data_IF_358610515291
#
_entry.id   IF_358610515291
#
_cell.length_a   1.000
_cell.length_b   1.000
_cell.length_c   1.000
_cell.angle_alpha   90.00
_cell.angle_beta   90.00
_cell.angle_gamma   90.00
#
_symmetry.space_group_name_H-M   'P 1'
#
loop_
_entity.id
_entity.type
_entity.pdbx_description
1 polymer ?
#
# COMPACT_ATOMS: atom_id res chain seq x y z
N UNK A 1 -42.19 41.68 11.80
CA UNK A 1 -41.08 41.60 11.35
C UNK A 1 -40.80 40.96 9.56
N UNK A 2 -41.94 41.53 8.74
CA UNK A 2 -42.35 41.14 7.19
C UNK A 2 -41.71 42.21 6.09
N UNK A 3 -41.47 43.39 6.86
CA UNK A 3 -41.71 44.46 5.90
C UNK A 3 -40.01 44.78 5.15
N UNK A 4 -38.86 44.75 6.43
CA UNK A 4 -37.42 44.88 5.37
C UNK A 4 -37.09 43.59 4.24
N UNK A 5 -37.97 42.45 4.13
CA UNK A 5 -37.78 41.27 3.26
C UNK A 5 -38.37 42.06 2.08
N UNK A 6 -39.55 42.58 2.31
CA UNK A 6 -40.66 42.80 0.93
C UNK A 6 -39.76 44.56 -0.13
N UNK A 7 -39.16 44.98 0.47
CA UNK A 7 -38.46 46.46 0.63
C UNK A 7 -37.03 46.10 0.03
N UNK A 8 -36.13 44.86 0.07
CA UNK A 8 -35.17 44.89 -0.43
C UNK A 8 -35.00 43.86 -1.71
N UNK A 9 -36.34 43.04 -1.99
CA UNK A 9 -36.92 42.70 -3.32
C UNK A 9 -37.25 43.73 -3.95
N UNK A 10 -38.47 44.83 -3.52
CA UNK A 10 -38.90 45.73 -4.43
C UNK A 10 -37.81 46.78 -4.83
N UNK A 11 -36.46 46.87 -4.27
CA UNK A 11 -35.04 47.83 -4.49
C UNK A 11 -34.44 46.84 -5.44
N UNK A 12 -34.46 45.72 -5.25
CA UNK A 12 -33.71 45.04 -6.48
C UNK A 12 -34.30 45.00 -8.01
N UNK A 13 -35.48 44.96 -7.67
CA UNK A 13 -36.53 44.61 -8.65
C UNK A 13 -36.46 45.76 -9.72
N UNK A 14 -36.65 47.80 -8.90
CA UNK A 14 -36.43 48.97 -9.45
C UNK A 14 -34.88 49.02 -9.82
N UNK A 15 -34.03 48.90 -8.96
CA UNK A 15 -32.66 48.60 -9.79
C UNK A 15 -32.36 48.03 -10.90
N UNK A 16 -33.09 46.42 -10.85
CA UNK A 16 -32.54 46.05 -12.44
C UNK A 16 -33.62 46.61 -13.31
N UNK A 17 -34.62 47.13 -13.45
CA UNK A 17 -35.61 47.97 -14.37
C UNK A 17 -34.74 49.17 -14.97
N UNK A 18 -33.99 49.78 -13.63
CA UNK A 18 -33.38 51.39 -14.28
C UNK A 18 -32.39 50.80 -15.16
N UNK A 19 -31.53 49.82 -14.45
CA UNK A 19 -30.40 49.67 -15.41
C UNK A 19 -30.89 48.37 -16.91
N UNK A 20 -32.08 48.15 -16.97
CA UNK A 20 -32.31 47.77 -18.30
C UNK A 20 -32.99 49.16 -18.96
N UNK A 21 -33.28 50.26 -18.64
CA UNK A 21 -33.88 51.41 -19.29
C UNK A 21 -31.91 52.08 -19.22
N UNK A 22 -31.45 52.15 -18.79
CA UNK A 22 -30.40 52.79 -19.33
C UNK A 22 -29.71 52.61 -20.52
N UNK A 23 -29.24 50.70 -20.29
CA UNK A 23 -28.41 49.93 -21.21
C UNK A 23 -28.93 50.13 -22.44
N UNK A 24 -30.38 50.02 -22.51
CA UNK A 24 -31.30 50.56 -23.29
C UNK A 24 -31.12 51.91 -24.06
N UNK A 25 -30.96 52.76 -23.04
CA UNK A 25 -31.08 54.43 -23.60
C UNK A 25 -29.91 54.72 -24.49
N UNK A 26 -28.72 54.03 -23.92
CA UNK A 26 -27.57 54.44 -24.31
C UNK A 26 -27.00 53.41 -25.32
N UNK A 27 -28.28 52.61 -26.04
CA UNK A 27 -28.00 51.69 -27.29
C UNK A 27 -26.74 51.06 -26.83
N UNK A 28 -26.14 50.22 -25.50
CA UNK A 28 -24.91 49.40 -25.13
C UNK A 28 -25.69 48.14 -25.61
N UNK A 29 -26.33 47.79 -26.26
CA UNK A 29 -27.32 46.74 -26.42
C UNK A 29 -28.93 47.12 -27.49
N UNK A 30 -28.94 46.40 -28.61
CA UNK A 30 -29.62 46.09 -29.62
C UNK A 30 -30.99 45.43 -28.78
N UNK A 31 -32.17 46.02 -28.54
CA UNK A 31 -33.19 45.34 -28.05
C UNK A 31 -33.43 44.44 -28.94
N UNK A 32 -32.96 44.08 -30.03
CA UNK A 32 -33.16 42.73 -30.71
C UNK A 32 -32.30 41.63 -30.53
N UNK A 33 -31.07 41.75 -29.72
CA UNK A 33 -29.93 41.34 -29.71
C UNK A 33 -30.06 40.59 -28.23
N UNK A 34 -30.72 41.56 -27.70
CA UNK A 34 -30.61 41.07 -26.00
C UNK A 34 -31.33 39.95 -25.66
N UNK A 35 -32.30 39.28 -26.09
CA UNK A 35 -32.67 38.07 -25.57
C UNK A 35 -31.44 36.91 -25.84
N UNK A 36 -30.78 37.07 -27.31
CA UNK A 36 -29.83 36.12 -27.89
C UNK A 36 -28.66 36.29 -26.63
N UNK A 37 -28.28 37.46 -26.43
CA UNK A 37 -27.23 37.60 -25.35
C UNK A 37 -27.56 37.30 -24.18
N UNK A 38 -28.48 37.05 -23.68
CA UNK A 38 -29.02 36.84 -22.07
C UNK A 38 -29.18 35.30 -22.18
N UNK A 39 -29.50 34.51 -23.40
CA UNK A 39 -29.41 32.89 -23.68
C UNK A 39 -28.14 32.45 -23.88
N UNK A 40 -27.14 33.49 -24.63
CA UNK A 40 -25.55 32.85 -24.42
C UNK A 40 -24.95 32.52 -23.15
N UNK A 41 -24.98 34.21 -22.77
CA UNK A 41 -24.75 34.10 -20.80
C UNK A 41 -25.06 32.84 -20.48
N UNK A 42 -26.33 32.75 -20.23
CA UNK A 42 -26.77 31.45 -19.38
C UNK A 42 -26.40 30.27 -19.83
N UNK A 43 -26.18 29.89 -21.64
CA UNK A 43 -25.62 28.71 -21.86
C UNK A 43 -24.14 28.72 -21.18
N UNK A 44 -23.37 29.68 -21.51
CA UNK A 44 -22.07 30.08 -21.14
C UNK A 44 -21.12 29.44 -19.60
N UNK A 45 -22.68 30.12 -18.57
CA UNK A 45 -22.42 29.49 -17.31
C UNK A 45 -22.76 28.21 -17.14
N UNK A 46 -24.15 27.41 -17.94
CA UNK A 46 -23.82 26.27 -17.85
C UNK A 46 -23.43 25.22 -18.44
N UNK A 47 -22.59 25.68 -19.45
CA UNK A 47 -21.93 24.67 -19.93
C UNK A 47 -20.33 24.65 -19.08
N UNK A 48 -20.27 25.89 -18.58
CA UNK A 48 -18.80 26.40 -17.07
C UNK A 48 -19.24 25.45 -16.15
N UNK A 49 -20.50 25.68 -15.43
CA UNK A 49 -20.79 24.54 -14.54
C UNK A 49 -20.55 23.12 -14.75
N UNK A 50 -21.09 22.45 -16.23
CA UNK A 50 -21.08 21.13 -16.13
C UNK A 50 -19.49 20.79 -16.04
N UNK A 51 -18.62 21.50 -17.13
CA UNK A 51 -17.21 21.06 -16.61
C UNK A 51 -16.61 21.33 -16.12
N UNK A 52 -17.11 22.21 -14.99
CA UNK A 52 -16.55 22.23 -13.75
C UNK A 52 -16.77 21.14 -12.73
N UNK A 53 -17.64 20.39 -12.97
CA UNK A 53 -18.39 19.55 -11.84
C UNK A 53 -17.87 18.20 -12.74
N UNK A 54 -17.42 18.45 -13.65
CA UNK A 54 -16.85 16.94 -14.28
C UNK A 54 -15.64 17.33 -13.97
N UNK A 55 -14.74 18.24 -13.58
CA UNK A 55 -13.36 18.69 -13.14
C UNK A 55 -13.18 17.85 -12.17
N UNK A 56 -13.98 18.48 -11.10
CA UNK A 56 -14.20 18.06 -9.63
C UNK A 56 -14.16 16.84 -9.60
N UNK A 57 -15.36 16.16 -10.20
CA UNK A 57 -15.19 14.35 -10.32
C UNK A 57 -14.23 13.70 -10.56
N UNK A 58 -13.19 14.09 -12.04
CA UNK A 58 -12.20 13.50 -12.28
C UNK A 58 -10.98 13.78 -11.35
N UNK A 59 -11.17 14.54 -10.70
CA UNK A 59 -9.74 14.74 -9.46
C UNK A 59 -10.63 14.10 -8.68
N UNK A 60 -11.22 14.03 -7.57
CA UNK A 60 -11.93 12.89 -6.40
C UNK A 60 -11.68 11.98 -7.07
N UNK A 61 -11.82 11.18 -7.67
CA UNK A 61 -11.45 9.85 -8.09
C UNK A 61 -10.35 9.46 -8.37
N UNK A 62 -9.56 10.11 -8.65
CA UNK A 62 -7.98 10.08 -9.09
C UNK A 62 -7.08 10.43 -7.46
N UNK A 63 -8.22 10.84 -6.77
CA UNK A 63 -7.89 11.69 -5.90
C UNK A 63 -7.70 9.86 -4.21
N UNK A 64 -8.63 9.73 -4.89
CA UNK A 64 -9.45 8.48 -3.82
C UNK A 64 -8.50 7.15 -4.17
N UNK A 65 -8.68 6.90 -5.85
CA UNK A 65 -7.95 5.60 -6.00
C UNK A 65 -6.44 5.88 -5.42
N UNK A 66 -5.93 7.15 -5.83
CA UNK A 66 -4.35 7.08 -4.90
C UNK A 66 -4.34 6.86 -3.63
N UNK A 67 -5.41 7.33 -3.23
CA UNK A 67 -5.41 7.28 -1.66
C UNK A 67 -5.23 5.55 -1.58
N UNK A 68 -6.45 5.27 -1.71
CA UNK A 68 -6.28 3.73 -1.71
C UNK A 68 -5.25 3.11 -2.09
N UNK A 69 -4.73 3.21 -3.40
CA UNK A 69 -3.37 2.29 -3.31
C UNK A 69 -2.51 2.92 -2.47
N UNK A 70 -1.82 3.70 -1.89
CA UNK A 70 -1.34 4.49 -0.66
C UNK A 70 -1.33 3.43 0.05
N UNK A 71 -2.89 3.26 0.62
CA UNK A 71 -2.98 2.52 1.88
C UNK A 71 -2.91 1.19 1.63
N UNK A 72 -3.39 0.63 0.43
CA UNK A 72 -2.76 -0.48 0.06
C UNK A 72 -1.38 -0.81 0.19
N UNK A 73 -0.59 0.02 -0.14
CA UNK A 73 1.16 0.02 -0.15
C UNK A 73 1.42 -0.14 1.25
N UNK A 74 0.91 0.74 1.93
CA UNK A 74 1.07 0.90 3.30
C UNK A 74 0.96 -0.54 4.26
N UNK A 75 -0.16 -1.07 3.45
CA UNK A 75 -0.26 -2.18 4.60
C UNK A 75 0.19 -4.05 4.41
N UNK A 76 0.54 -3.03 2.69
CA UNK A 76 1.02 -4.24 2.68
C UNK A 76 2.85 -4.90 2.78
N UNK A 77 3.33 -3.40 3.37
CA UNK A 77 4.87 -3.10 3.95
C UNK A 77 4.82 -3.85 5.42
N UNK A 78 3.45 -3.00 6.23
CA UNK A 78 3.51 -3.88 7.74
C UNK A 78 3.54 -5.21 7.32
N UNK A 79 2.34 -5.67 7.03
CA UNK A 79 2.30 -7.25 6.76
C UNK A 79 3.48 -8.34 6.03
N UNK A 80 4.23 -7.23 5.49
CA UNK A 80 5.64 -8.02 4.67
C UNK A 80 6.73 -8.04 6.13
N UNK A 81 6.98 -6.76 6.33
CA UNK A 81 7.62 -6.59 7.51
C UNK A 81 7.48 -7.44 9.30
N UNK A 82 6.27 -7.59 9.41
CA UNK A 82 5.56 -8.54 10.53
C UNK A 82 6.09 -9.97 9.91
N UNK A 83 5.87 -10.42 9.38
CA UNK A 83 6.18 -11.50 8.30
C UNK A 83 8.17 -12.27 8.58
N UNK A 84 8.31 -10.95 8.07
CA UNK A 84 9.85 -11.36 8.39
C UNK A 84 10.52 -11.41 9.57
N UNK A 85 9.41 -10.88 10.56
CA UNK A 85 10.35 -10.58 12.06
C UNK A 85 9.38 -11.45 12.90
N UNK A 86 8.27 -11.72 12.62
CA UNK A 86 7.81 -13.54 12.90
C UNK A 86 8.94 -14.91 12.54
N UNK A 87 9.34 -14.51 11.50
CA UNK A 87 10.39 -15.65 10.66
C UNK A 87 11.35 -15.78 11.21
N UNK A 88 11.97 -14.73 11.91
CA UNK A 88 13.15 -14.43 12.34
C UNK A 88 12.87 -15.02 13.47
N UNK A 89 11.90 -14.72 14.41
CA UNK A 89 11.42 -15.01 15.62
C UNK A 89 11.62 -16.57 16.00
N UNK A 90 10.96 -16.97 14.78
CA UNK A 90 10.82 -18.85 14.90
C UNK A 90 11.93 -19.51 14.64
N UNK A 91 12.38 -19.00 14.08
CA UNK A 91 14.21 -19.80 13.52
C UNK A 91 15.17 -19.51 14.62
N UNK A 92 14.80 -18.41 14.76
CA UNK A 92 16.07 -17.74 16.88
C UNK A 92 15.15 -18.65 18.17
N UNK A 93 13.80 -18.65 18.06
CA UNK A 93 13.49 -19.96 19.43
C UNK A 93 13.64 -20.85 18.88
N UNK A 94 13.11 -21.53 17.78
CA UNK A 94 14.16 -23.11 17.40
C UNK A 94 15.38 -23.17 18.16
N UNK A 95 15.94 -22.19 18.08
CA UNK A 95 17.36 -22.23 18.44
C UNK A 95 17.70 -22.29 20.05
N UNK A 96 16.89 -21.92 20.40
CA UNK A 96 17.04 -21.87 22.02
C UNK A 96 16.23 -22.55 22.87
N UNK A 97 15.33 -23.63 22.14
CA UNK A 97 14.94 -24.89 22.67
C UNK A 97 15.71 -25.98 23.52
N UNK A 98 16.81 -26.34 23.04
CA UNK A 98 18.12 -26.99 23.63
C UNK A 98 18.84 -27.33 25.13
N UNK A 99 18.05 -26.28 26.09
CA UNK A 99 17.79 -26.51 27.82
C UNK A 99 16.60 -26.69 28.00
N UNK A 100 15.45 -27.29 27.40
CA UNK A 100 14.20 -27.29 27.98
C UNK A 100 13.81 -29.11 27.87
N UNK A 101 12.82 -29.51 29.08
CA UNK A 101 12.44 -30.51 29.25
C UNK A 101 11.94 -31.26 27.34
N UNK A 102 11.64 -32.86 27.42
CA UNK A 102 11.01 -32.70 25.93
C UNK A 102 9.45 -32.73 25.93
N UNK A 103 8.59 -32.54 26.99
CA UNK A 103 7.21 -32.10 26.83
C UNK A 103 6.92 -30.60 26.52
N UNK A 104 7.99 -29.90 27.03
CA UNK A 104 7.39 -28.33 26.84
C UNK A 104 8.36 -27.69 25.28
N UNK A 105 9.28 -29.05 24.77
CA UNK A 105 9.69 -28.56 23.59
C UNK A 105 8.83 -29.12 22.59
N UNK A 106 8.00 -30.27 23.14
CA UNK A 106 6.98 -30.15 21.26
C UNK A 106 6.19 -28.98 21.59
N UNK A 107 5.09 -28.69 23.01
CA UNK A 107 4.52 -27.68 23.16
C UNK A 107 4.85 -26.27 21.82
N UNK A 108 5.99 -25.94 22.65
CA UNK A 108 6.72 -24.83 21.82
C UNK A 108 7.13 -24.98 20.55
N UNK A 109 7.11 -26.39 19.67
CA UNK A 109 7.08 -26.34 18.35
C UNK A 109 5.54 -26.27 17.63
N UNK A 110 4.44 -26.95 18.45
CA UNK A 110 3.67 -26.73 17.45
C UNK A 110 3.05 -25.24 17.92
N UNK A 111 3.42 -24.48 18.92
CA UNK A 111 3.05 -23.12 18.99
C UNK A 111 3.65 -22.13 17.82
N UNK A 112 4.91 -22.57 17.44
CA UNK A 112 5.88 -22.19 16.64
C UNK A 112 5.21 -22.63 15.02
N UNK A 113 4.68 -23.46 14.86
CA UNK A 113 4.14 -23.71 13.33
C UNK A 113 2.59 -23.04 13.83
N UNK A 114 2.14 -23.18 14.13
CA UNK A 114 0.75 -22.42 14.59
C UNK A 114 0.74 -20.92 14.24
N UNK A 115 1.93 -20.10 14.64
CA UNK A 115 2.24 -18.99 14.52
C UNK A 115 2.52 -18.79 13.06
N UNK A 116 3.05 -19.50 12.19
CA UNK A 116 4.01 -19.77 11.23
C UNK A 116 2.40 -19.94 10.29
N UNK A 117 2.02 -20.44 10.53
CA UNK A 117 0.83 -21.01 9.61
C UNK A 117 -0.43 -19.64 9.67
N UNK A 118 -0.65 -18.74 10.66
CA UNK A 118 -1.39 -17.60 10.74
C UNK A 118 -0.68 -16.85 10.28
N UNK A 119 0.53 -16.56 9.86
CA UNK A 119 1.35 -15.56 9.46
C UNK A 119 1.45 -15.54 7.27
N UNK A 120 1.35 -16.91 7.22
CA UNK A 120 1.18 -17.28 5.99
C UNK A 120 -0.19 -16.89 5.49
N UNK A 121 -1.09 -17.29 6.16
CA UNK A 121 -2.84 -16.66 6.14
C UNK A 121 -2.72 -15.48 5.56
N UNK A 122 -1.79 -14.44 6.44
CA UNK A 122 -2.05 -13.21 6.25
C UNK A 122 -0.68 -12.66 4.86
N UNK A 123 -0.03 -13.25 4.50
CA UNK A 123 0.71 -12.86 3.68
C UNK A 123 0.17 -13.27 2.13
N UNK A 124 -0.44 -14.65 2.55
CA UNK A 124 -0.88 -15.20 0.73
C UNK A 124 -2.71 -13.88 0.63
N UNK A 125 -2.89 -13.32 1.46
CA UNK A 125 -3.62 -12.22 1.38
C UNK A 125 -3.02 -11.12 0.68
N UNK A 126 -1.80 -10.86 0.32
CA UNK A 126 -1.03 -9.96 0.18
C UNK A 126 0.13 -10.03 -1.32
N UNK A 127 0.12 -11.31 -1.71
CA UNK A 127 0.86 -11.81 -2.67
C UNK A 127 -0.21 -12.64 -3.33
N UNK A 128 0.38 -12.50 -4.55
CA UNK A 128 0.45 -13.27 -6.07
C UNK A 128 0.53 -15.37 -5.30
N UNK A 129 -0.45 -16.25 -5.94
CA UNK A 129 0.12 -17.45 -5.97
C UNK A 129 1.00 -17.84 -6.07
N UNK A 130 1.91 -17.22 -6.95
CA UNK A 130 3.34 -17.53 -7.65
C UNK A 130 4.09 -17.08 -6.55
N UNK A 131 4.38 -16.22 -6.09
CA UNK A 131 5.16 -15.52 -5.16
C UNK A 131 4.84 -16.46 -3.93
N UNK A 132 3.67 -16.30 -3.35
CA UNK A 132 3.52 -17.39 -1.70
C UNK A 132 4.05 -18.71 -2.25
N UNK A 133 4.08 -19.24 -3.08
CA UNK A 133 4.32 -21.04 -3.45
C UNK A 133 6.03 -20.63 -3.31
N UNK A 134 6.50 -19.87 -3.92
CA UNK A 134 8.33 -19.84 -3.75
C UNK A 134 8.54 -19.29 -2.54
N UNK A 135 7.62 -18.21 -1.74
CA UNK A 135 8.01 -18.08 -0.55
C UNK A 135 8.07 -19.09 0.60
N UNK A 136 7.23 -20.29 0.41
CA UNK A 136 6.99 -21.73 1.02
C UNK A 136 8.35 -22.61 1.08
N UNK A 137 8.51 -22.78 -0.02
CA UNK A 137 9.77 -23.49 -0.51
C UNK A 137 11.22 -22.47 0.10
N UNK A 138 10.99 -21.45 -0.11
CA UNK A 138 12.21 -21.01 0.93
C UNK A 138 12.32 -21.13 2.30
N UNK A 139 11.03 -20.89 2.79
CA UNK A 139 10.71 -21.17 4.48
C UNK A 139 10.74 -22.29 4.46
N UNK A 140 10.44 -23.84 3.95
CA UNK A 140 10.75 -24.90 4.56
C UNK A 140 12.06 -25.15 4.18
N UNK A 141 12.88 -24.90 3.37
CA UNK A 141 14.66 -25.13 3.10
C UNK A 141 15.08 -24.20 4.65
N UNK A 142 14.62 -23.27 5.02
CA UNK A 142 15.05 -22.46 6.17
C UNK A 142 14.73 -23.60 7.49
N UNK A 143 13.69 -23.51 7.36
CA UNK A 143 13.28 -24.86 8.60
C UNK A 143 14.07 -26.27 8.58
N UNK A 144 14.26 -26.86 7.19
CA UNK A 144 14.94 -28.17 7.23
C UNK A 144 16.72 -28.19 7.53
N UNK A 145 16.84 -26.81 7.46
CA UNK A 145 17.97 -26.69 7.64
C UNK A 145 18.21 -25.76 8.71
N UNK A 146 17.43 -25.50 9.86
CA UNK A 146 17.27 -25.00 11.33
C UNK A 146 17.21 -26.19 11.85
N UNK A 147 16.20 -27.11 11.67
CA UNK A 147 16.10 -28.92 12.37
C UNK A 147 17.75 -29.47 12.21
N UNK A 148 18.71 -29.90 11.07
CA UNK A 148 19.42 -30.25 10.53
C UNK A 148 20.74 -29.94 11.52
N UNK A 149 20.68 -28.55 11.81
CA UNK A 149 21.92 -27.85 12.72
C UNK A 149 21.37 -28.17 14.01
N UNK A 150 20.09 -28.22 14.44
CA UNK A 150 19.67 -28.48 15.63
C UNK A 150 20.33 -30.08 16.15
N UNK A 151 20.64 -31.11 15.55
CA UNK A 151 20.30 -32.96 15.64
C UNK A 151 21.75 -32.84 15.32
N UNK A 152 22.82 -32.55 14.85
CA UNK A 152 24.51 -32.35 14.91
C UNK A 152 24.97 -32.45 16.29
N UNK A 153 25.62 -33.14 16.66
CA UNK A 153 25.86 -33.86 17.98
C UNK A 153 27.50 -32.75 17.97
N UNK A 154 28.46 -33.04 17.78
CA UNK A 154 29.70 -32.21 17.07
C UNK A 154 29.48 -31.44 16.29
N UNK A 155 29.03 -29.73 15.98
CA UNK A 155 28.89 -29.04 15.21
C UNK A 155 30.29 -28.70 14.59
N UNK A 156 30.57 -28.62 13.43
CA UNK A 156 32.09 -28.03 12.76
C UNK A 156 31.23 -26.74 12.59
N UNK A 157 32.57 -25.89 12.33
CA UNK A 157 32.42 -24.36 11.71
C UNK A 157 31.70 -24.44 10.05
N UNK A 158 32.14 -25.43 9.39
CA UNK A 158 31.52 -25.89 8.01
C UNK A 158 29.97 -25.92 8.22
N UNK A 159 29.46 -26.62 9.38
CA UNK A 159 28.22 -26.60 9.43
C UNK A 159 27.59 -25.43 9.78
N UNK A 160 28.22 -24.44 10.64
CA UNK A 160 27.74 -23.00 10.97
C UNK A 160 28.34 -22.78 9.06
N UNK A 161 28.75 -22.56 8.28
CA UNK A 161 29.25 -21.72 7.38
C UNK A 161 27.72 -22.19 6.17
N UNK A 162 27.52 -23.46 6.29
CA UNK A 162 26.17 -24.25 5.38
C UNK A 162 25.00 -23.67 5.77
N UNK A 163 24.88 -23.87 6.99
CA UNK A 163 23.42 -22.81 7.64
C UNK A 163 23.09 -21.60 7.52
N UNK A 164 24.47 -20.83 7.26
CA UNK A 164 24.35 -19.37 7.17
C UNK A 164 24.46 -18.92 5.62
N UNK A 165 24.80 -19.90 4.88
CA UNK A 165 24.70 -19.35 3.61
C UNK A 165 23.12 -19.71 2.97
N UNK A 166 22.55 -21.19 3.64
CA UNK A 166 21.57 -21.33 2.92
C UNK A 166 20.31 -20.10 3.87
N UNK A 167 20.70 -19.76 4.77
CA UNK A 167 19.70 -18.83 5.84
C UNK A 167 19.62 -17.62 4.91
N UNK A 168 21.07 -17.09 4.76
CA UNK A 168 21.34 -16.15 3.46
C UNK A 168 20.30 -16.35 2.38
N UNK A 169 20.66 -17.25 1.88
CA UNK A 169 20.18 -17.19 0.20
C UNK A 169 18.75 -17.18 0.08
N UNK A 170 18.19 -18.22 1.17
CA UNK A 170 16.57 -18.13 1.53
C UNK A 170 15.92 -16.80 1.64
N UNK A 171 16.30 -16.51 2.93
CA UNK A 171 15.72 -15.19 3.30
C UNK A 171 16.21 -13.73 2.27
N UNK A 172 17.23 -13.79 1.46
CA UNK A 172 16.59 -12.76 0.83
C UNK A 172 16.53 -13.21 -0.35
N UNK A 173 16.16 -14.07 -0.99
CA UNK A 173 15.35 -14.68 -1.89
C UNK A 173 13.49 -14.47 -1.45
N UNK A 174 13.30 -14.76 -0.21
CA UNK A 174 12.21 -14.05 0.52
C UNK A 174 12.06 -12.82 -0.05
N UNK A 175 12.71 -11.73 0.88
CA UNK A 175 12.73 -10.74 0.42
C UNK A 175 12.60 -10.00 -0.31
N UNK A 176 13.49 -10.81 -1.94
CA UNK A 176 13.60 -9.92 -3.19
C UNK A 176 11.92 -10.60 -3.93
N UNK A 177 11.64 -12.05 -3.46
CA UNK A 177 10.02 -11.92 -3.72
C UNK A 177 8.94 -10.65 -3.16
N UNK A 178 9.17 -10.20 -2.01
CA UNK A 178 8.07 -9.54 -1.45
C UNK A 178 8.59 -8.12 -1.70
N UNK A 179 9.47 -7.50 -2.54
CA UNK A 179 9.79 -6.47 -3.33
C UNK A 179 9.08 -6.45 -4.22
N UNK A 180 9.27 -7.69 -5.08
CA UNK A 180 8.56 -7.67 -6.36
C UNK A 180 7.43 -7.69 -6.53
N UNK A 181 6.19 -8.52 -5.25
CA UNK A 181 4.91 -7.87 -5.23
C UNK A 181 4.60 -6.60 -4.80
N UNK A 182 5.63 -5.13 -3.71
CA UNK A 182 5.54 -4.44 -3.81
C UNK A 182 5.82 -2.98 -4.76
N UNK A 183 6.39 -3.50 -5.41
CA UNK A 183 7.34 -2.66 -6.41
C UNK A 183 6.86 -3.08 -7.71
N UNK A 184 6.51 -4.16 -8.25
CA UNK A 184 6.26 -4.56 -9.53
C UNK A 184 7.28 -4.37 -10.67
N UNK A 185 8.95 -4.60 -9.67
CA UNK A 185 9.87 -4.30 -10.26
C UNK A 185 10.97 -5.69 -10.17
N UNK A 186 11.81 -5.78 -10.84
CA UNK A 186 12.75 -6.91 -11.00
C UNK A 186 13.94 -6.03 -9.34
N UNK A 187 14.10 -7.42 -8.21
CA UNK A 187 14.64 -7.18 -7.53
C UNK A 187 16.04 -7.00 -7.88
N UNK A 188 16.76 -6.35 -7.82
CA UNK A 188 18.42 -6.11 -7.80
C UNK A 188 18.91 -7.29 -6.76
N UNK A 189 19.82 -8.24 -7.74
CA UNK A 189 20.67 -9.37 -6.87
C UNK A 189 21.61 -8.73 -5.65
N UNK A 190 21.83 -9.36 -4.76
CA UNK A 190 22.76 -9.14 -3.25
C UNK A 190 24.14 -9.81 -4.29
N UNK A 191 25.49 -9.06 -3.90
CA UNK A 191 26.18 -9.69 -4.08
C UNK A 191 26.54 -10.72 -3.25
N UNK A 192 26.42 -12.27 -3.71
CA UNK A 192 26.94 -13.39 -2.99
C UNK A 192 28.40 -13.61 -2.56
N UNK A 193 29.51 -12.76 -3.46
CA UNK A 193 30.86 -12.69 -2.79
C UNK A 193 31.02 -12.13 -1.73
N UNK A 194 30.15 -10.47 -1.28
CA UNK A 194 30.16 -9.93 -0.50
C UNK A 194 29.93 -10.77 1.11
N UNK A 195 28.37 -11.04 0.37
CA UNK A 195 28.10 -12.45 1.45
C UNK A 195 28.25 -13.18 2.08
N UNK A 196 29.22 -14.15 1.36
CA UNK A 196 29.78 -15.32 1.20
C UNK A 196 31.24 -14.77 2.27
N UNK A 197 31.95 -13.78 1.83
CA UNK A 197 33.27 -13.25 2.39
C UNK A 197 32.57 -13.13 4.04
N UNK A 198 31.22 -12.25 4.29
CA UNK A 198 31.10 -12.02 5.78
C UNK A 198 30.20 -13.04 6.60
N UNK A 199 29.76 -14.00 6.35
CA UNK A 199 29.66 -15.60 6.40
C UNK A 199 30.59 -16.22 7.05
N UNK A 200 31.93 -16.10 5.83
CA UNK A 200 33.65 -17.03 6.04
C UNK A 200 33.94 -16.00 7.11
N UNK A 201 33.83 -14.63 7.65
CA UNK A 201 34.71 -13.79 9.02
C UNK A 201 33.93 -14.08 10.18
N UNK A 202 32.95 -14.38 9.83
CA UNK A 202 32.16 -14.79 11.31
C UNK A 202 32.24 -16.17 12.06
N UNK A 203 33.34 -17.44 11.53
CA UNK A 203 33.63 -18.38 12.13
C UNK A 203 34.82 -18.42 11.73
#
# INVERSE_FOLDING_TARGET
>A
MKIKSNLSRAAVLILTIIFLITAVTFEIFELSSLPAQFFGTLLGVVITAIITVLLLQGQTKSEESRERNLMVFEKKQEVFFHFLTQLNTILQKEKLTLHLSHDKTLEREVHSLQDLLFEFGFLQMHTSSETFNQILVCVGNLMDESKKIKHIEEKTEHDFEVYYKVLATDFFAIVSLLKLELYNAAPESIDKKQLDRIIRLSF
#
